data_IF_354118096727
#
_entry.id   IF_354118096727
#
_cell.length_a   1.000
_cell.length_b   1.000
_cell.length_c   1.000
_cell.angle_alpha   90.00
_cell.angle_beta   90.00
_cell.angle_gamma   90.00
#
_symmetry.space_group_name_H-M   'P 1'
#
loop_
_entity.id
_entity.type
_entity.pdbx_description
1 polymer ?
#
# COMPACT_ATOMS: atom_id res chain seq x y z
N UNK A 1 -23.48 25.74 13.93
CA UNK A 1 -22.68 25.15 14.23
C UNK A 1 -22.41 24.58 13.85
N UNK A 2 -21.70 24.48 13.87
CA UNK A 2 -21.30 23.51 14.07
C UNK A 2 -19.77 23.56 14.28
N UNK A 3 -19.53 23.48 14.20
CA UNK A 3 -18.69 23.72 14.72
C UNK A 3 -17.91 22.86 15.01
N UNK A 4 -18.32 22.06 14.79
CA UNK A 4 -17.44 21.39 14.86
C UNK A 4 -16.40 21.68 14.39
N UNK A 5 -15.63 21.90 14.33
CA UNK A 5 -14.68 21.55 13.36
C UNK A 5 -13.53 20.66 13.51
N UNK A 6 -13.95 19.79 14.00
CA UNK A 6 -12.64 18.64 13.98
C UNK A 6 -13.06 17.73 12.69
N UNK A 7 -11.71 18.09 11.70
CA UNK A 7 -12.20 16.79 10.46
C UNK A 7 -12.57 15.77 10.62
N UNK A 8 -13.13 15.39 9.74
CA UNK A 8 -14.02 14.28 9.73
C UNK A 8 -12.33 13.27 9.03
N UNK A 9 -11.89 12.24 9.52
CA UNK A 9 -10.93 11.40 8.77
C UNK A 9 -11.73 10.75 8.02
N UNK A 10 -11.09 10.60 6.32
CA UNK A 10 -11.71 9.39 5.99
C UNK A 10 -11.36 7.91 6.14
N UNK A 11 -9.97 8.18 6.47
CA UNK A 11 -9.13 6.86 6.81
C UNK A 11 -8.76 7.49 8.20
N UNK A 12 -9.76 6.76 8.76
CA UNK A 12 -9.32 6.98 10.37
C UNK A 12 -8.68 5.79 11.00
N UNK A 13 -8.21 4.71 10.43
CA UNK A 13 -7.55 3.41 10.76
C UNK A 13 -6.55 2.66 10.21
N UNK A 14 -5.46 2.35 10.27
CA UNK A 14 -4.78 1.75 9.86
C UNK A 14 -5.17 0.29 9.30
N UNK A 15 -6.26 -0.33 10.01
CA UNK A 15 -6.94 -1.18 8.79
C UNK A 15 -7.69 -0.95 7.49
N UNK A 16 -8.20 0.36 7.61
CA UNK A 16 -9.17 1.00 7.06
C UNK A 16 -7.90 0.97 5.66
N UNK A 17 -6.53 1.72 6.08
CA UNK A 17 -5.94 2.28 5.39
C UNK A 17 -5.04 0.84 4.49
N UNK A 18 -5.28 0.06 4.92
CA UNK A 18 -4.67 -1.51 4.21
C UNK A 18 -5.64 -1.90 3.41
N UNK A 19 -6.99 -1.95 3.80
CA UNK A 19 -7.93 -2.44 3.31
C UNK A 19 -8.35 -1.47 1.93
N UNK A 20 -8.01 0.29 1.99
CA UNK A 20 -8.32 0.47 0.79
C UNK A 20 -7.21 0.49 -0.15
N UNK A 21 -5.89 0.22 0.36
CA UNK A 21 -4.75 0.14 -0.47
C UNK A 21 -5.31 -1.46 -1.06
N UNK A 22 -4.88 -2.29 -0.85
CA UNK A 22 -5.02 -3.53 -1.23
C UNK A 22 -6.14 -3.52 -2.06
N UNK A 23 -7.46 -3.16 -1.98
CA UNK A 23 -8.16 -2.84 -3.10
C UNK A 23 -7.86 -2.60 -4.47
N UNK A 24 -7.02 -1.30 -3.93
CA UNK A 24 -6.17 -0.60 -4.99
C UNK A 24 -5.55 -1.68 -6.24
N UNK A 25 -4.36 -2.12 -4.99
CA UNK A 25 -3.32 -3.00 -5.41
C UNK A 25 -3.48 -4.82 -6.50
N UNK A 26 -4.93 -5.01 -5.54
CA UNK A 26 -5.19 -6.25 -6.18
C UNK A 26 -6.51 -5.96 -7.30
N UNK A 27 -6.81 -5.34 -7.59
CA UNK A 27 -7.30 -4.41 -9.35
C UNK A 27 -6.20 -4.35 -10.07
N UNK A 28 -5.21 -3.37 -9.82
CA UNK A 28 -4.29 -3.18 -10.75
C UNK A 28 -3.15 -3.52 -11.11
N UNK A 29 -2.57 -4.23 -9.95
CA UNK A 29 -1.09 -5.28 -9.91
C UNK A 29 -1.22 -6.32 -10.02
N UNK A 30 -1.71 -7.06 -8.53
CA UNK A 30 -2.11 -8.71 -8.60
C UNK A 30 -1.97 -9.24 -7.51
N UNK A 31 -2.58 -10.10 -7.10
CA UNK A 31 -2.70 -11.06 -5.77
C UNK A 31 -1.67 -11.21 -4.89
N UNK A 32 0.19 -11.27 -5.44
CA UNK A 32 1.30 -11.48 -4.81
C UNK A 32 1.53 -10.03 -3.96
N UNK A 33 1.19 -8.94 -4.57
CA UNK A 33 1.48 -7.70 -3.92
C UNK A 33 0.52 -7.08 -3.02
N UNK A 34 1.16 -6.88 -1.97
CA UNK A 34 -0.09 -6.29 -0.28
C UNK A 34 0.25 -5.89 0.38
N UNK A 35 -0.40 -4.69 1.01
CA UNK A 35 0.03 -4.04 2.29
C UNK A 35 -0.35 -4.66 3.82
N UNK A 36 0.36 -4.65 4.77
CA UNK A 36 0.46 -5.63 5.56
C UNK A 36 -0.16 -4.84 6.95
N UNK A 37 0.64 -3.78 6.79
CA UNK A 37 0.70 -2.53 7.76
C UNK A 37 0.60 -1.67 7.61
N UNK A 38 0.21 0.00 8.35
CA UNK A 38 0.02 1.02 7.69
C UNK A 38 0.78 1.86 8.98
N UNK A 39 1.35 3.40 8.89
CA UNK A 39 1.88 3.74 9.76
C UNK A 39 1.59 4.94 9.64
N UNK A 40 0.79 6.07 10.58
CA UNK A 40 0.47 7.10 10.52
C UNK A 40 1.82 7.88 11.03
N UNK A 41 1.60 9.19 9.66
CA UNK A 41 2.63 10.41 9.82
C UNK A 41 2.02 11.44 10.44
N UNK A 42 1.93 12.00 11.56
CA UNK A 42 1.42 12.93 11.99
C UNK A 42 2.08 14.29 11.16
N UNK A 43 2.76 14.75 10.99
CA UNK A 43 3.69 15.77 9.92
C UNK A 43 2.90 15.94 8.57
N UNK A 44 3.05 14.67 7.70
CA UNK A 44 2.40 14.92 6.48
C UNK A 44 0.79 14.61 6.86
N UNK A 45 -0.24 13.79 7.73
CA UNK A 45 -1.01 13.24 8.12
C UNK A 45 -1.54 12.52 6.74
N UNK A 46 -0.65 11.61 6.66
CA UNK A 46 -0.71 10.57 6.43
C UNK A 46 -0.22 9.50 6.58
N UNK A 47 -1.07 8.15 5.71
CA UNK A 47 -0.91 6.83 6.06
C UNK A 47 0.54 6.09 5.17
N UNK A 48 1.24 5.60 5.30
CA UNK A 48 2.84 5.20 5.31
C UNK A 48 2.43 3.69 4.90
N UNK A 49 2.01 3.07 3.83
CA UNK A 49 2.01 1.70 3.54
C UNK A 49 2.94 0.99 3.01
N UNK A 50 3.97 0.29 3.55
CA UNK A 50 4.88 -0.20 2.29
C UNK A 50 4.18 -1.54 1.60
N UNK A 51 4.84 -1.74 0.79
CA UNK A 51 4.41 -2.85 0.04
C UNK A 51 5.06 -3.92 -0.40
N UNK A 52 4.59 -5.20 -0.09
CA UNK A 52 5.27 -6.22 0.14
C UNK A 52 4.93 -7.41 -1.19
N UNK A 53 5.94 -7.71 -1.67
CA UNK A 53 5.86 -9.05 -2.55
C UNK A 53 5.93 -10.29 -1.86
N UNK A 54 4.62 -11.21 -2.02
CA UNK A 54 4.59 -12.70 -1.32
C UNK A 54 4.00 -13.43 -1.98
N UNK A 55 5.05 -14.81 -2.37
CA UNK A 55 3.78 -16.20 -2.21
C UNK A 55 3.69 -16.96 -1.19
N UNK A 56 2.57 -17.90 -1.58
CA UNK A 56 2.18 -18.74 -0.14
C UNK A 56 2.68 -19.42 0.13
N UNK A 57 4.29 -20.15 -1.29
CA UNK A 57 5.19 -21.45 -0.83
C UNK A 57 6.61 -20.68 -0.24
N UNK A 58 6.50 -19.42 -0.10
CA UNK A 58 7.93 -18.09 -0.42
C UNK A 58 7.69 -17.35 0.60
N UNK A 59 6.37 -17.50 1.36
CA UNK A 59 6.59 -16.22 2.27
C UNK A 59 6.51 -14.43 1.81
N UNK A 60 7.12 -13.78 2.32
CA UNK A 60 7.60 -12.80 2.15
C UNK A 60 8.87 -12.51 1.50
N UNK A 61 9.05 -11.70 0.28
CA UNK A 61 10.07 -11.92 0.05
C UNK A 61 10.69 -10.30 0.11
N UNK A 62 10.13 -8.86 0.07
CA UNK A 62 10.52 -7.94 0.23
C UNK A 62 10.06 -6.92 0.02
N UNK A 63 9.99 -5.98 0.37
CA UNK A 63 9.18 -4.42 -0.11
C UNK A 63 9.39 -4.14 -1.28
N UNK A 64 8.59 -3.75 -2.33
CA UNK A 64 7.98 -3.58 -4.17
C UNK A 64 8.50 -1.87 -4.05
N UNK A 65 7.50 -1.16 -3.01
CA UNK A 65 7.44 0.43 -2.81
C UNK A 65 6.28 0.54 -1.43
N UNK A 66 6.20 1.85 -1.69
CA UNK A 66 5.47 2.11 -0.77
C UNK A 66 4.87 3.31 -1.45
N UNK A 67 3.55 3.54 -0.30
CA UNK A 67 1.93 4.00 -0.55
C UNK A 67 2.05 4.85 0.31
N UNK A 68 1.43 6.19 0.05
CA UNK A 68 1.07 7.21 1.42
C UNK A 68 -0.20 7.74 0.63
N UNK A 69 -1.22 8.18 1.54
CA UNK A 69 -2.55 7.74 1.77
C UNK A 69 -2.95 8.89 2.93
N UNK A 70 -3.09 9.97 2.08
CA UNK A 70 -4.13 11.21 3.37
C UNK A 70 -5.24 10.90 3.89
N UNK A 71 -4.97 10.84 5.29
CA UNK A 71 -5.93 10.27 6.19
C UNK A 71 -7.41 11.15 6.20
N UNK A 72 -6.72 12.40 6.00
CA UNK A 72 -8.45 13.05 5.84
C UNK A 72 -9.17 13.30 4.83
N UNK A 73 -8.85 12.89 3.73
CA UNK A 73 -8.81 12.64 2.18
C UNK A 73 -9.31 11.51 1.75
N UNK A 74 -8.39 10.06 2.13
CA UNK A 74 -8.13 9.40 1.50
C UNK A 74 -7.68 8.93 0.15
N UNK A 75 -7.21 10.41 -0.44
CA UNK A 75 -6.38 10.59 -1.86
C UNK A 75 -4.92 9.48 -1.66
N UNK A 76 -4.61 9.23 -2.59
CA UNK A 76 -3.05 8.57 -2.83
C UNK A 76 -2.46 10.11 -3.35
N UNK A 77 -1.43 10.43 -2.03
CA UNK A 77 -0.81 10.89 -2.00
C UNK A 77 0.74 11.07 -2.89
N UNK A 78 1.47 9.96 -2.63
CA UNK A 78 2.78 9.20 -3.40
C UNK A 78 2.09 7.79 -3.67
N UNK A 79 2.29 7.32 -4.95
CA UNK A 79 2.57 5.76 -4.65
C UNK A 79 3.16 5.38 -6.18
N UNK A 80 3.62 4.27 -6.49
CA UNK A 80 4.28 4.32 -7.52
C UNK A 80 3.36 3.94 -8.32
N UNK A 81 3.45 3.61 -9.86
CA UNK A 81 2.65 3.36 -11.03
C UNK A 81 2.46 1.69 -10.84
N UNK A 82 1.14 1.24 -11.28
CA UNK A 82 1.07 -0.28 -11.48
C UNK A 82 2.13 -0.80 -12.21
N UNK A 83 2.56 0.01 -13.38
CA UNK A 83 3.66 -0.86 -13.83
C UNK A 83 4.89 -0.88 -13.19
N UNK A 84 5.05 0.14 -12.46
CA UNK A 84 6.16 0.37 -11.90
C UNK A 84 6.38 -1.15 -10.69
N UNK A 85 5.19 -1.12 -9.95
CA UNK A 85 5.07 -2.04 -8.89
C UNK A 85 5.72 -3.61 -9.64
N UNK A 86 4.70 -3.87 -10.77
CA UNK A 86 4.69 -5.00 -11.73
C UNK A 86 5.97 -5.19 -11.66
N UNK A 87 7.07 -4.04 -12.55
CA UNK A 87 8.13 -4.42 -12.85
C UNK A 87 9.02 -5.01 -11.54
N UNK A 88 9.02 -3.94 -10.23
CA UNK A 88 9.28 -4.13 -9.47
C UNK A 88 9.44 -5.81 -8.26
N UNK A 89 7.96 -5.97 -8.74
CA UNK A 89 7.94 -7.54 -8.57
C UNK A 89 8.31 -8.39 -8.91
N UNK A 90 8.28 -8.41 -9.98
CA UNK A 90 9.11 -9.44 -10.88
C UNK A 90 10.44 -9.68 -10.76
N UNK A 91 10.98 -8.18 -10.80
CA UNK A 91 12.93 -8.53 -10.70
C UNK A 91 12.76 -8.86 -9.14
N UNK A 92 12.36 -8.73 -8.27
CA UNK A 92 12.58 -8.91 -7.03
C UNK A 92 12.36 -10.51 -6.75
N UNK A 93 11.38 -11.41 -7.32
CA UNK A 93 10.66 -12.45 -7.68
C UNK A 93 12.12 -13.26 -8.34
N UNK A 94 12.66 -12.45 -9.52
CA UNK A 94 13.74 -13.44 -10.19
C UNK A 94 15.21 -13.26 -9.57
N UNK A 95 15.42 -12.08 -8.31
CA UNK A 95 16.16 -12.45 -7.35
C UNK A 95 16.41 -12.98 -6.57
N UNK A 96 15.50 -13.47 -6.03
CA UNK A 96 14.86 -14.44 -5.28
C UNK A 96 14.68 -16.16 -6.03
N UNK A 97 15.10 -15.89 -6.95
CA UNK A 97 14.73 -17.66 -7.78
C UNK A 97 13.74 -18.01 -8.04
N UNK A 98 12.80 -16.85 -8.01
CA UNK A 98 11.24 -17.76 -8.24
C UNK A 98 11.17 -16.87 -9.69
N UNK A 99 10.53 -18.02 -10.46
CA UNK A 99 10.62 -18.07 -11.68
C UNK A 99 9.02 -17.78 -11.83
N UNK A 100 8.35 -16.44 -12.81
CA UNK A 100 7.56 -16.23 -12.99
C UNK A 100 6.27 -17.10 -13.72
N UNK A 101 7.05 -18.38 -14.33
CA UNK A 101 6.37 -19.07 -14.39
C UNK A 101 4.85 -19.99 -13.54
#
# INVERSE_FOLDING_TARGET
MDVLTVPQLAIPTAHEAVTLVNAWLHREVGMAVHATTAHFDSTTFCWHLPIELAYATHGTLGVVGDVYLHAATGAFVGRPSAAELIRRAEHLAAACGIDGC
#
